data_IF_206250522811
#
_entry.id   IF_206250522811
#
_cell.length_a   1.000
_cell.length_b   1.000
_cell.length_c   1.000
_cell.angle_alpha   90.00
_cell.angle_beta   90.00
_cell.angle_gamma   90.00
#
_symmetry.space_group_name_H-M   'P 1'
#
loop_
_entity.id
_entity.type
_entity.pdbx_description
1 polymer ?
#
# COMPACT_ATOMS: atom_id res chain seq x y z
N UNK A 1 -21.06 9.39 18.65
CA UNK A 1 -21.10 8.28 19.96
C UNK A 1 -19.92 7.81 21.17
N UNK A 2 -19.81 7.96 21.68
CA UNK A 2 -18.60 7.66 22.82
C UNK A 2 -18.70 6.08 23.27
N UNK A 3 -17.71 5.45 22.94
CA UNK A 3 -18.02 4.11 22.52
C UNK A 3 -17.12 3.66 23.46
N UNK A 4 -17.55 3.06 24.69
CA UNK A 4 -16.82 2.14 26.13
C UNK A 4 -15.92 1.40 25.82
N UNK A 5 -14.67 1.09 25.09
CA UNK A 5 -14.09 0.00 25.19
C UNK A 5 -13.83 -1.11 26.47
N UNK A 6 -14.70 -1.33 27.28
CA UNK A 6 -14.14 -1.97 28.24
C UNK A 6 -14.41 -3.31 27.95
N UNK A 7 -15.83 -3.66 27.37
CA UNK A 7 -16.12 -4.86 26.74
C UNK A 7 -15.40 -5.79 25.74
N UNK A 8 -15.31 -6.97 25.43
CA UNK A 8 -14.38 -7.60 24.84
C UNK A 8 -15.18 -7.77 23.23
N UNK A 9 -16.92 -7.68 23.66
CA UNK A 9 -17.52 -7.70 22.73
C UNK A 9 -18.26 -6.58 21.56
N UNK A 10 -18.28 -5.13 22.47
CA UNK A 10 -18.26 -3.82 22.07
C UNK A 10 -16.86 -3.58 21.55
N UNK A 11 -16.09 -4.06 21.58
CA UNK A 11 -14.45 -3.81 20.85
C UNK A 11 -14.72 -4.51 19.23
N UNK A 12 -15.22 -5.74 19.36
CA UNK A 12 -15.75 -6.38 17.91
C UNK A 12 -16.54 -5.99 16.90
N UNK A 13 -17.36 -5.36 17.93
CA UNK A 13 -18.26 -4.37 17.13
C UNK A 13 -18.01 -3.43 16.86
N UNK A 14 -17.49 -2.60 17.22
CA UNK A 14 -16.74 -1.40 17.14
C UNK A 14 -15.59 -1.36 15.68
N UNK A 15 -14.91 -2.30 15.40
CA UNK A 15 -13.61 -2.79 14.77
C UNK A 15 -14.71 -4.02 13.76
N UNK A 16 -16.20 -4.38 13.45
CA UNK A 16 -16.38 -4.44 12.23
C UNK A 16 -17.40 -3.38 11.95
N UNK A 17 -17.78 -2.23 12.56
CA UNK A 17 -18.41 -1.16 11.99
C UNK A 17 -17.59 -0.29 11.69
N UNK A 18 -16.10 -0.31 11.83
CA UNK A 18 -15.27 0.88 11.31
C UNK A 18 -15.06 -0.24 9.81
N UNK A 19 -14.59 -1.41 9.71
CA UNK A 19 -14.51 -2.37 8.59
C UNK A 19 -15.76 -1.65 7.39
N UNK A 20 -16.69 -2.16 7.88
CA UNK A 20 -17.84 -1.34 6.84
C UNK A 20 -17.65 0.20 6.45
N UNK A 21 -17.74 1.16 7.46
CA UNK A 21 -17.15 2.47 7.25
C UNK A 21 -16.00 2.46 6.24
N UNK A 22 -15.12 1.62 5.98
CA UNK A 22 -13.77 2.26 5.62
C UNK A 22 -14.14 1.39 4.28
N UNK A 23 -14.98 0.18 3.83
CA UNK A 23 -15.25 -0.07 2.84
C UNK A 23 -16.06 0.77 2.11
N UNK A 24 -17.37 1.33 2.51
CA UNK A 24 -18.04 2.80 1.94
C UNK A 24 -17.17 3.47 1.45
N UNK A 25 -16.73 4.40 2.33
CA UNK A 25 -15.87 5.97 2.03
C UNK A 25 -15.07 5.01 0.65
N UNK A 26 -14.27 3.88 1.04
CA UNK A 26 -13.51 3.51 0.10
C UNK A 26 -13.92 3.21 -1.43
N UNK A 27 -14.74 2.78 -1.69
CA UNK A 27 -16.08 2.05 -2.96
C UNK A 27 -16.93 2.76 -3.28
N UNK A 28 -17.65 3.48 -2.37
CA UNK A 28 -18.47 4.11 -2.84
C UNK A 28 -18.08 5.66 -3.00
N UNK A 29 -17.61 6.24 -2.17
CA UNK A 29 -17.02 7.46 -2.09
C UNK A 29 -15.54 7.79 -2.81
N UNK A 30 -15.03 6.75 -2.81
CA UNK A 30 -13.34 6.60 -3.43
C UNK A 30 -12.76 7.46 -2.88
N UNK A 31 -12.49 7.58 -1.74
CA UNK A 31 -11.55 8.22 -1.00
C UNK A 31 -10.65 7.87 -0.73
N UNK A 32 -9.42 8.27 -1.83
CA UNK A 32 -8.26 7.56 -1.35
C UNK A 32 -7.34 7.48 -0.13
N UNK A 33 -8.13 8.04 0.96
CA UNK A 33 -7.49 8.45 1.99
C UNK A 33 -8.07 7.18 2.86
N UNK A 34 -9.47 6.94 2.89
CA UNK A 34 -10.48 5.90 3.36
C UNK A 34 -10.23 4.33 2.77
N UNK A 35 -9.78 4.62 1.73
CA UNK A 35 -9.20 3.13 0.97
C UNK A 35 -8.13 2.88 1.16
N UNK A 36 -7.00 3.56 1.77
CA UNK A 36 -5.65 3.18 2.87
C UNK A 36 -6.06 2.73 3.89
N UNK A 37 -6.87 3.23 4.87
CA UNK A 37 -7.01 3.11 5.71
C UNK A 37 -8.07 1.55 6.11
N UNK A 38 -8.78 1.31 5.19
CA UNK A 38 -9.42 0.28 4.28
C UNK A 38 -7.83 -0.95 4.56
N UNK A 39 -6.97 -0.65 3.11
CA UNK A 39 -6.13 -1.65 2.98
C UNK A 39 -5.22 -1.77 4.43
N UNK A 40 -4.79 -0.77 5.51
CA UNK A 40 -4.46 -0.95 6.54
C UNK A 40 -5.09 -1.62 7.66
N UNK A 41 -6.49 -1.56 8.05
CA UNK A 41 -7.50 -2.71 8.50
C UNK A 41 -7.16 -3.84 8.02
N UNK A 42 -7.12 -4.14 7.05
CA UNK A 42 -6.99 -5.86 5.75
C UNK A 42 -5.46 -6.64 6.37
N UNK A 43 -4.42 -5.67 6.45
CA UNK A 43 -3.40 -5.51 6.69
C UNK A 43 -3.23 -6.51 8.64
N UNK A 44 -3.81 -5.06 9.23
CA UNK A 44 -3.30 -5.11 10.78
C UNK A 44 -3.98 -5.89 11.68
N UNK A 45 -5.41 -5.93 11.22
CA UNK A 45 -6.22 -6.27 11.98
C UNK A 45 -7.00 -7.84 10.83
N UNK A 46 -7.34 -7.46 10.29
CA UNK A 46 -8.06 -9.01 9.07
C UNK A 46 -7.37 -10.30 9.34
N UNK A 47 -5.39 -9.84 8.98
CA UNK A 47 -4.43 -10.28 8.55
C UNK A 47 -5.08 -10.71 7.00
N UNK A 48 -5.80 -10.20 5.98
CA UNK A 48 -6.27 -10.47 4.73
C UNK A 48 -5.36 -10.11 3.97
N UNK A 49 -4.23 -10.08 3.47
CA UNK A 49 -3.21 -9.42 3.40
C UNK A 49 -3.41 -9.61 1.69
N UNK A 50 -3.75 -10.37 0.69
CA UNK A 50 -4.19 -10.71 -0.52
C UNK A 50 -4.99 -9.18 -0.80
N UNK A 51 -6.16 -9.05 -0.16
CA UNK A 51 -7.17 -8.09 -0.13
C UNK A 51 -6.62 -6.63 -0.02
N UNK A 52 -5.51 -6.77 1.25
CA UNK A 52 -5.09 -5.27 1.33
C UNK A 52 -3.73 -4.92 0.55
N UNK A 53 -3.30 -6.15 -0.13
CA UNK A 53 -2.36 -6.36 -1.68
C UNK A 53 -3.26 -5.30 -2.63
N UNK A 54 -4.81 -5.76 -2.62
CA UNK A 54 -5.25 -5.54 -4.27
C UNK A 54 -5.75 -4.24 -3.59
N UNK A 55 -6.23 -3.17 -2.80
CA UNK A 55 -6.85 -2.66 -2.29
C UNK A 55 -5.30 -1.37 -2.35
N UNK A 56 -4.42 -1.32 -1.66
CA UNK A 56 -2.98 -0.43 -1.71
C UNK A 56 -2.62 -0.07 -3.34
N UNK A 57 -2.71 -1.81 -4.10
CA UNK A 57 -2.53 -1.55 -5.66
C UNK A 57 -3.66 -0.61 -6.30
N UNK A 58 -4.57 -0.56 -6.45
CA UNK A 58 -5.84 0.09 -6.70
C UNK A 58 -5.99 1.57 -6.33
N UNK A 59 -5.51 1.61 -5.32
CA UNK A 59 -5.66 3.36 -4.68
C UNK A 59 -4.11 3.92 -5.31
N UNK A 60 -3.18 3.16 -5.41
CA UNK A 60 -1.92 3.64 -6.15
C UNK A 60 -2.28 3.89 -7.52
N UNK A 61 -2.47 2.89 -8.38
CA UNK A 61 -2.63 3.07 -9.42
C UNK A 61 -3.68 4.14 -10.21
N UNK A 62 -4.79 3.94 -9.50
CA UNK A 62 -6.35 4.63 -10.15
C UNK A 62 -6.00 6.08 -9.06
N UNK A 63 -6.21 6.24 -7.83
CA UNK A 63 -6.42 7.23 -7.31
C UNK A 63 -5.20 8.39 -6.70
N UNK A 64 -3.93 7.81 -7.59
CA UNK A 64 -2.68 8.32 -7.24
C UNK A 64 -1.93 8.13 -5.69
N UNK A 65 -2.17 7.71 -4.71
CA UNK A 65 -2.10 8.01 -3.26
C UNK A 65 -1.12 7.45 -2.93
N UNK A 66 0.16 8.33 -3.04
CA UNK A 66 1.44 7.49 -3.01
C UNK A 66 1.94 6.87 -1.76
N UNK A 67 1.01 7.29 -0.44
CA UNK A 67 1.43 6.24 0.76
C UNK A 67 0.78 4.57 0.40
N UNK A 68 0.14 4.80 -0.27
CA UNK A 68 -0.63 3.02 -0.58
C UNK A 68 0.88 2.43 -1.82
N UNK A 69 0.94 3.45 -2.46
CA UNK A 69 1.96 3.00 -3.40
C UNK A 69 3.56 2.48 -3.35
N UNK A 70 3.81 2.80 -1.45
CA UNK A 70 4.88 3.00 -0.95
C UNK A 70 4.65 1.51 -0.09
N UNK A 71 3.14 1.04 0.53
CA UNK A 71 3.02 0.41 1.03
C UNK A 71 2.91 -0.88 -0.04
N UNK A 72 2.31 -0.62 -1.14
CA UNK A 72 2.23 -1.99 -1.95
C UNK A 72 3.81 -2.63 -2.52
N UNK A 73 4.74 -1.57 -2.63
CA UNK A 73 5.77 -1.56 -3.15
C UNK A 73 6.73 -2.77 -2.06
N UNK A 74 6.33 -2.42 -1.13
CA UNK A 74 7.05 -3.43 0.21
C UNK A 74 6.41 -4.48 -0.07
N UNK A 75 5.03 -4.60 0.06
CA UNK A 75 4.78 -5.98 0.05
C UNK A 75 4.79 -6.74 -1.41
N UNK A 76 5.25 -6.17 -2.76
CA UNK A 76 6.19 -6.74 -3.68
C UNK A 76 7.64 -7.38 -3.15
N UNK A 77 8.28 -6.39 -2.45
CA UNK A 77 9.31 -6.98 -1.68
C UNK A 77 9.59 -8.28 -0.99
N UNK A 78 8.51 -7.98 0.13
CA UNK A 78 8.25 -9.18 1.02
C UNK A 78 7.24 -10.27 0.72
N UNK A 79 6.94 -10.63 -0.70
CA UNK A 79 6.33 -11.70 -1.16
C UNK A 79 4.63 -10.88 -0.49
N UNK A 80 4.38 -10.38 0.58
CA UNK A 80 3.19 -10.30 1.64
C UNK A 80 1.65 -10.08 0.17
N UNK A 81 0.87 -10.98 0.74
CA UNK A 81 -0.52 -10.75 -0.14
C UNK A 81 -0.02 -10.51 -2.05
N UNK A 82 1.30 -10.86 -2.06
CA UNK A 82 1.52 -11.09 -3.35
C UNK A 82 1.82 -12.45 -3.39
N UNK A 83 1.55 -13.18 -5.14
CA UNK A 83 2.44 -14.65 -4.92
C UNK A 83 3.77 -14.91 -5.45
N UNK A 84 4.37 -13.79 -5.12
CA UNK A 84 6.20 -14.01 -5.10
C UNK A 84 6.59 -12.77 -4.71
N UNK A 85 7.60 -12.53 -4.29
CA UNK A 85 9.04 -11.21 -3.86
C UNK A 85 8.84 -10.77 -5.87
N UNK A 86 8.77 -9.47 -6.23
CA UNK A 86 8.88 -8.82 -7.22
C UNK A 86 9.84 -7.36 -6.86
N UNK A 87 11.02 -7.68 -7.13
CA UNK A 87 11.73 -6.49 -6.79
C UNK A 87 11.91 -5.35 -7.84
N UNK A 88 11.38 -5.78 -9.30
CA UNK A 88 11.35 -4.80 -10.33
C UNK A 88 9.75 -4.00 -9.88
N UNK A 89 9.14 -4.33 -9.73
CA UNK A 89 7.88 -4.02 -9.53
C UNK A 89 7.72 -2.98 -8.24
N UNK A 90 8.13 -3.74 -7.65
CA UNK A 90 8.78 -2.94 -6.04
C UNK A 90 9.36 -1.42 -6.08
N UNK A 91 10.39 -1.95 -6.71
CA UNK A 91 10.74 -0.18 -7.51
C UNK A 91 10.03 0.48 -8.13
N UNK A 92 10.01 0.35 -8.99
CA UNK A 92 8.44 1.04 -9.32
C UNK A 92 7.44 1.33 -8.90
N UNK A 93 7.03 0.74 -7.76
CA UNK A 93 5.70 1.53 -6.94
C UNK A 93 6.62 2.14 -6.10
N UNK A 94 7.83 1.56 -5.30
CA UNK A 94 8.09 2.28 -4.22
C UNK A 94 8.24 3.94 -5.15
N UNK A 95 9.08 3.89 -6.21
CA UNK A 95 9.22 5.54 -6.69
C UNK A 95 8.13 6.27 -7.20
N UNK A 96 7.27 5.71 -7.51
CA UNK A 96 5.69 6.30 -7.75
C UNK A 96 5.29 6.96 -6.78
N UNK A 97 5.43 6.21 -5.33
CA UNK A 97 4.87 6.41 -4.02
C UNK A 97 6.09 8.01 -3.82
N UNK A 98 6.97 7.45 -3.39
CA UNK A 98 8.30 8.62 -3.72
C UNK A 98 8.04 9.98 -4.00
N UNK A 99 7.27 10.20 -5.53
CA UNK A 99 7.07 11.15 -6.47
C UNK A 99 5.49 11.95 -6.19
N UNK A 100 4.72 11.06 -5.25
CA UNK A 100 3.17 11.77 -4.89
C UNK A 100 3.49 12.19 -3.31
N UNK A 101 3.97 11.32 -2.37
CA UNK A 101 4.46 11.53 -0.70
C UNK A 101 5.53 12.20 -1.07
N UNK A 102 5.59 13.70 -0.15
CA UNK A 102 6.78 13.98 0.21
C UNK A 102 7.71 13.21 1.04
N UNK A 103 8.42 12.36 0.47
CA UNK A 103 9.21 11.03 1.39
C UNK A 103 10.04 11.42 2.01
N UNK A 104 10.02 10.32 3.15
CA UNK A 104 11.24 10.67 4.46
C UNK A 104 12.41 10.53 3.84
N UNK A 105 13.88 11.01 4.20
CA UNK A 105 15.02 10.99 3.49
C UNK A 105 15.35 9.57 3.41
N UNK A 106 15.07 8.66 4.74
CA UNK A 106 15.44 7.04 5.04
C UNK A 106 14.33 6.41 3.32
N UNK A 107 13.28 6.45 3.21
CA UNK A 107 12.70 6.32 1.81
C UNK A 107 13.47 6.14 0.51
N UNK A 108 13.83 7.51 0.50
CA UNK A 108 14.51 8.16 -0.49
C UNK A 108 15.67 7.38 -0.40
N UNK A 109 16.73 6.85 0.51
CA UNK A 109 17.68 6.07 0.57
C UNK A 109 17.46 4.58 0.36
N UNK A 110 16.65 4.07 0.80
CA UNK A 110 16.52 2.70 0.75
C UNK A 110 15.90 2.80 -1.18
N UNK A 111 15.61 3.49 -1.45
CA UNK A 111 14.84 3.61 -3.08
C UNK A 111 16.33 3.67 -4.20
N UNK A 112 17.27 4.42 -3.86
CA UNK A 112 18.61 4.57 -4.01
C UNK A 112 19.43 3.33 -3.82
N UNK A 113 19.49 2.73 -2.48
CA UNK A 113 19.79 1.49 -2.27
C UNK A 113 19.29 0.32 -3.58
N UNK A 114 18.23 0.23 -3.49
CA UNK A 114 17.55 -0.74 -4.37
C UNK A 114 17.45 -0.43 -6.02
N UNK A 115 17.59 0.92 -6.35
CA UNK A 115 18.38 1.06 -7.71
C UNK A 115 19.78 0.42 -7.97
N UNK A 116 20.98 0.45 -7.24
CA UNK A 116 21.76 0.01 -6.87
C UNK A 116 21.88 -1.01 -7.38
N UNK A 117 21.12 -1.91 -6.55
CA UNK A 117 20.92 -3.69 -6.87
C UNK A 117 20.18 -4.35 -8.40
N UNK A 118 19.13 -3.44 -8.51
CA UNK A 118 18.66 -3.87 -9.80
C UNK A 118 19.56 -3.74 -11.09
N UNK A 119 19.46 -5.17 -11.67
CA UNK A 119 20.07 -4.95 -13.15
C UNK A 119 19.69 -4.41 -14.56
N UNK A 120 18.72 -2.80 -14.41
CA UNK A 120 18.07 -2.42 -14.92
C UNK A 120 18.65 -0.72 -15.46
N UNK A 121 20.50 -0.93 -15.37
CA UNK A 121 20.74 0.21 -16.02
C UNK A 121 21.76 -0.81 -18.04
N UNK A 122 20.96 -2.36 -18.01
CA UNK A 122 21.08 -3.00 -19.17
C UNK A 122 20.02 -2.55 -20.93
N UNK A 123 18.71 -1.36 -20.10
CA UNK A 123 17.89 -1.73 -20.64
C UNK A 123 17.65 -0.14 -21.27
N UNK A 124 18.75 0.61 -21.24
CA UNK A 124 18.29 1.97 -21.97
C UNK A 124 19.42 1.71 -22.69
N UNK A 125 20.09 1.10 -23.06
CA UNK A 125 21.12 1.68 -24.55
C UNK A 125 21.09 0.39 -25.57
N UNK A 126 19.47 0.19 -25.68
CA UNK A 126 18.90 -0.34 -27.16
C UNK A 126 17.50 0.34 -27.70
N UNK A 127 17.43 1.65 -27.51
CA UNK A 127 16.68 2.17 -28.12
C UNK A 127 17.14 3.88 -28.31
N UNK A 128 18.71 3.77 -29.67
CA UNK A 128 18.64 4.81 -29.98
C UNK A 128 19.47 4.35 -31.26
N UNK A 129 18.63 3.84 -32.64
CA UNK A 129 18.62 3.58 -34.00
C UNK A 129 17.82 4.99 -34.48
#
# INVERSE_FOLDING_TARGET
MAYDLKSESEVKDYIKNLGIEYRFGCYSEKNPEVCHLLADFLDAIKKDFEKAAKVYKTNCDEYKFGKSCLKYGAYCITGKGVKKTDYPAAYSYLRKGATWTNPTPALIKAYYWLRKMSPLDSIKTSKKE
#
